data_IF_056443630145
#
_entry.id   IF_056443630145
#
_cell.length_a   1.000
_cell.length_b   1.000
_cell.length_c   1.000
_cell.angle_alpha   90.00
_cell.angle_beta   90.00
_cell.angle_gamma   90.00
#
_symmetry.space_group_name_H-M   'P 1'
#
loop_
_entity.id
_entity.type
_entity.pdbx_description
1 polymer ?
#
# COMPACT_ATOMS: atom_id res chain seq x y z
N UNK A 1 15.14 20.56 -19.43
CA UNK A 1 15.39 21.86 -18.27
C UNK A 1 16.29 21.47 -17.56
N UNK A 2 17.47 22.59 -17.06
CA UNK A 2 18.72 22.15 -15.89
C UNK A 2 18.37 22.20 -14.91
N UNK A 3 18.46 20.77 -13.66
CA UNK A 3 18.17 21.76 -12.29
C UNK A 3 20.05 21.13 -11.85
N UNK A 4 20.06 22.61 -11.71
CA UNK A 4 21.60 22.95 -10.95
C UNK A 4 20.89 22.22 -9.49
N UNK A 5 22.21 21.65 -8.91
CA UNK A 5 22.54 20.96 -7.13
C UNK A 5 21.19 20.41 -6.43
N UNK A 6 21.01 18.77 -7.71
CA UNK A 6 20.12 18.05 -7.29
C UNK A 6 20.68 17.54 -5.94
N UNK A 7 19.35 17.19 -5.02
CA UNK A 7 19.41 16.94 -3.55
C UNK A 7 18.19 15.26 -4.21
N UNK A 8 19.52 14.31 -4.28
CA UNK A 8 17.89 13.01 -4.55
C UNK A 8 17.64 12.61 -3.59
N UNK A 9 17.19 12.56 -2.29
CA UNK A 9 16.84 12.31 -1.29
C UNK A 9 15.37 12.86 -1.19
N UNK A 10 15.24 14.32 -1.99
CA UNK A 10 14.01 15.17 -1.90
C UNK A 10 13.05 14.49 -2.58
N UNK A 11 13.56 13.31 -3.69
CA UNK A 11 12.85 12.70 -5.05
C UNK A 11 12.66 11.41 -4.75
N UNK A 12 13.14 10.95 -3.35
CA UNK A 12 12.90 9.37 -3.16
C UNK A 12 11.27 9.04 -3.01
N UNK A 13 10.88 8.33 -3.50
CA UNK A 13 9.49 7.55 -3.95
C UNK A 13 9.60 6.30 -4.27
N UNK A 14 9.90 5.67 -3.93
CA UNK A 14 9.77 4.07 -4.54
C UNK A 14 8.39 3.88 -4.35
N UNK A 15 8.15 2.84 -5.38
CA UNK A 15 6.92 2.37 -5.36
C UNK A 15 6.40 0.57 -5.32
N UNK A 16 5.08 0.78 -4.85
CA UNK A 16 4.91 -0.52 -5.02
C UNK A 16 3.35 -0.81 -5.74
N UNK A 17 3.45 -1.71 -6.48
CA UNK A 17 1.16 -1.79 -6.75
C UNK A 17 0.46 -3.39 -5.95
N UNK A 18 -0.17 -2.68 -6.21
CA UNK A 18 -1.58 -3.03 -5.69
C UNK A 18 -1.13 -4.63 -5.42
N UNK A 19 -0.62 -5.28 -6.97
CA UNK A 19 -0.65 -7.22 -6.73
C UNK A 19 -0.01 -7.53 -5.48
N UNK A 20 1.64 -6.85 -5.08
CA UNK A 20 2.62 -7.05 -4.10
C UNK A 20 1.94 -6.75 -2.83
N UNK A 21 0.53 -5.99 -2.44
CA UNK A 21 0.75 -5.68 -1.12
C UNK A 21 0.59 -7.15 -0.15
N UNK A 22 -0.37 -7.31 -1.47
CA UNK A 22 -0.79 -9.13 0.00
C UNK A 22 0.99 -9.53 -0.10
N UNK A 23 1.89 -9.38 -0.34
CA UNK A 23 3.03 -10.21 -0.25
C UNK A 23 4.02 -9.61 1.06
N UNK A 24 3.55 -8.91 1.68
CA UNK A 24 4.13 -7.75 2.85
C UNK A 24 3.37 -8.11 3.81
N UNK A 25 2.14 -9.17 3.81
CA UNK A 25 1.63 -9.42 5.02
C UNK A 25 2.18 -10.88 5.17
N UNK A 26 2.82 -10.87 6.58
CA UNK A 26 3.16 -12.29 7.13
C UNK A 26 2.12 -13.62 6.90
N UNK A 27 2.01 -14.34 6.65
CA UNK A 27 1.63 -16.04 6.37
C UNK A 27 0.66 -15.88 7.36
N UNK A 28 1.04 -15.78 8.99
CA UNK A 28 0.27 -16.44 10.04
C UNK A 28 -1.01 -15.09 10.45
N UNK A 29 -0.77 -14.08 9.89
CA UNK A 29 -1.72 -12.48 10.07
C UNK A 29 -2.92 -12.99 8.43
N UNK A 30 -2.68 -13.79 7.25
CA UNK A 30 -3.11 -14.11 6.61
C UNK A 30 -4.54 -15.38 6.93
N UNK A 31 -3.80 -15.97 7.72
CA UNK A 31 -4.56 -17.57 8.24
C UNK A 31 -5.70 -16.72 9.14
N UNK A 32 -7.13 -17.44 8.44
CA UNK A 32 -8.02 -17.26 9.07
C UNK A 32 -8.89 -15.99 8.23
N UNK A 33 -8.19 -15.18 8.06
CA UNK A 33 -8.87 -13.96 7.49
C UNK A 33 -10.14 -14.28 6.74
N UNK A 34 -11.58 -13.34 7.18
CA UNK A 34 -12.65 -13.66 6.41
C UNK A 34 -13.14 -12.44 6.11
N UNK A 35 -13.72 -11.99 5.68
CA UNK A 35 -14.39 -10.86 4.74
C UNK A 35 -14.51 -9.60 6.05
N UNK A 36 -15.35 -10.78 7.01
CA UNK A 36 -16.06 -10.21 8.17
C UNK A 36 -15.39 -9.77 9.14
N UNK A 37 -13.66 -9.94 9.47
CA UNK A 37 -13.23 -10.16 10.38
C UNK A 37 -12.85 -8.34 10.92
N UNK A 38 -13.27 -8.07 12.39
CA UNK A 38 -12.83 -6.87 12.86
C UNK A 38 -11.48 -6.75 12.97
N UNK A 39 -10.91 -7.37 13.33
CA UNK A 39 -9.23 -6.97 13.39
C UNK A 39 -8.61 -7.93 12.00
N UNK A 40 -7.97 -7.14 11.36
CA UNK A 40 -7.51 -6.91 10.09
C UNK A 40 -5.57 -6.46 9.82
N UNK A 41 -4.96 -7.19 8.89
CA UNK A 41 -3.45 -6.90 8.79
C UNK A 41 -3.29 -5.32 8.75
N UNK A 42 -2.36 -5.10 8.99
CA UNK A 42 -1.84 -3.35 8.71
C UNK A 42 -0.51 -3.33 7.77
N UNK A 43 -0.73 -3.05 6.86
CA UNK A 43 0.11 -2.99 6.10
C UNK A 43 1.10 -1.74 5.66
N UNK A 44 2.04 -1.49 6.45
CA UNK A 44 3.21 0.20 6.36
C UNK A 44 4.20 -0.40 5.25
N UNK A 45 3.62 0.07 4.08
CA UNK A 45 4.19 0.17 3.08
C UNK A 45 5.68 1.21 3.55
N UNK A 46 5.47 2.04 4.28
CA UNK A 46 6.81 3.30 4.23
C UNK A 46 7.95 2.10 5.32
N UNK A 47 7.89 1.23 6.05
CA UNK A 47 8.65 0.50 6.54
C UNK A 47 9.33 -0.20 6.17
N UNK A 48 9.03 -0.99 4.61
CA UNK A 48 9.07 -1.93 3.57
C UNK A 48 9.47 -1.43 2.39
N UNK A 49 9.92 0.15 2.85
CA UNK A 49 10.66 1.04 2.04
C UNK A 49 9.94 1.65 0.52
N UNK A 50 9.02 1.31 0.62
CA UNK A 50 7.70 1.68 -0.20
C UNK A 50 7.60 3.34 0.60
N UNK A 51 7.17 4.16 -0.83
CA UNK A 51 6.84 5.63 -0.25
C UNK A 51 5.00 5.72 -1.09
N UNK A 52 4.98 5.20 -2.31
CA UNK A 52 3.85 5.55 -3.00
C UNK A 52 3.42 4.30 -3.70
N UNK A 53 1.93 4.04 -3.41
CA UNK A 53 1.20 2.68 -4.48
C UNK A 53 0.41 3.08 -5.93
N UNK A 54 0.97 1.82 -6.33
CA UNK A 54 0.23 2.07 -7.77
C UNK A 54 -0.83 1.11 -8.10
N UNK A 55 -1.87 1.75 -8.78
CA UNK A 55 -2.95 0.62 -9.05
C UNK A 55 -2.76 -0.80 -9.96
N UNK A 56 -2.07 -1.29 -10.25
CA UNK A 56 -1.70 -2.13 -11.15
C UNK A 56 -1.86 -3.64 -10.57
N UNK A 57 -2.58 -4.54 -11.42
CA UNK A 57 -2.91 -5.59 -10.42
C UNK A 57 -4.22 -5.63 -9.93
N UNK A 58 -4.42 -6.89 -9.18
CA UNK A 58 -5.84 -7.39 -8.60
C UNK A 58 -5.71 -7.21 -6.94
N UNK A 59 -6.40 -7.52 -6.36
CA UNK A 59 -6.34 -7.81 -4.94
C UNK A 59 -7.71 -8.79 -4.16
N UNK A 60 -7.19 -9.62 -2.67
CA UNK A 60 -7.91 -10.34 -2.71
C UNK A 60 -9.16 -9.79 -2.29
N UNK A 61 -10.04 -10.20 -1.96
CA UNK A 61 -11.33 -9.36 -1.47
C UNK A 61 -11.67 -9.67 0.34
N UNK A 62 -10.09 -8.78 0.78
CA UNK A 62 -10.56 -9.64 2.38
C UNK A 62 -9.85 -8.24 2.96
N UNK A 63 -10.35 -7.77 3.78
CA UNK A 63 -10.31 -6.29 4.75
C UNK A 63 -9.16 -6.09 5.26
N UNK A 64 -8.34 -5.41 4.95
CA UNK A 64 -7.03 -4.67 5.37
C UNK A 64 -6.62 -3.50 5.55
N UNK A 65 -5.71 -2.89 6.17
CA UNK A 65 -5.20 -1.12 6.18
C UNK A 65 -4.02 -1.34 6.00
N UNK A 66 -4.16 0.04 5.00
CA UNK A 66 -2.64 0.31 3.93
C UNK A 66 -2.41 1.73 4.38
N UNK A 67 -0.87 1.51 5.44
CA UNK A 67 -0.61 2.80 5.59
C UNK A 67 0.70 3.29 4.46
N UNK A 68 0.48 4.47 3.83
CA UNK A 68 1.56 5.19 2.55
C UNK A 68 1.24 6.34 2.66
N UNK A 69 2.87 6.95 2.23
CA UNK A 69 2.66 8.50 1.92
C UNK A 69 2.28 8.77 0.99
N UNK A 70 1.59 8.13 -0.45
CA UNK A 70 1.31 8.59 -1.45
C UNK A 70 0.65 7.98 -2.18
N UNK A 71 -0.68 7.42 -2.69
CA UNK A 71 -1.14 6.58 -3.20
C UNK A 71 -2.19 7.00 -4.55
N UNK A 72 -2.02 6.45 -5.41
CA UNK A 72 -2.82 7.06 -6.98
C UNK A 72 -4.26 6.46 -6.78
N UNK A 73 -5.24 7.78 -7.14
CA UNK A 73 -6.79 7.23 -7.03
C UNK A 73 -7.17 5.88 -7.16
N UNK A 74 -6.40 5.70 -8.79
CA UNK A 74 -6.92 4.05 -9.19
C UNK A 74 -6.79 3.05 -7.91
N UNK A 75 -5.61 3.27 -7.39
CA UNK A 75 -4.85 2.31 -5.97
C UNK A 75 -6.16 2.57 -4.97
N UNK A 76 -6.20 3.79 -4.31
CA UNK A 76 -7.16 3.63 -3.34
C UNK A 76 -8.91 3.34 -3.99
N UNK A 77 -9.18 3.39 -5.04
CA UNK A 77 -10.12 3.28 -5.47
C UNK A 77 -10.68 1.39 -5.45
N UNK A 78 -9.45 0.76 -5.74
CA UNK A 78 -9.45 -1.12 -5.95
C UNK A 78 -9.01 -1.40 -4.56
N UNK A 79 -8.39 -0.62 -3.36
CA UNK A 79 -8.57 -0.69 -1.63
C UNK A 79 -9.65 -1.00 -1.10
N UNK A 80 -10.15 0.49 -1.99
CA UNK A 80 -11.82 0.54 -1.00
C UNK A 80 -12.78 -0.66 -1.36
N UNK A 81 -12.61 -0.75 -2.79
CA UNK A 81 -13.51 -2.17 -3.57
C UNK A 81 -13.15 -3.63 -2.87
N UNK A 82 -12.27 -3.68 -2.35
CA UNK A 82 -11.49 -5.36 -1.59
C UNK A 82 -11.76 -4.90 -0.77
N UNK A 83 -12.75 -4.05 0.35
CA UNK A 83 -12.54 -3.64 1.62
C UNK A 83 -11.42 -2.94 2.42
N UNK A 84 -10.83 -2.86 2.00
CA UNK A 84 -9.38 -2.25 2.50
C UNK A 84 -9.65 -0.64 2.95
N UNK A 85 -8.99 0.05 3.89
CA UNK A 85 -9.21 1.56 4.07
C UNK A 85 -7.13 2.33 4.14
N UNK A 86 -7.07 2.92 3.33
CA UNK A 86 -6.06 3.59 2.87
C UNK A 86 -6.21 4.78 4.16
N UNK A 87 -4.32 5.28 4.96
CA UNK A 87 -4.23 5.79 6.37
C UNK A 87 -3.37 6.36 5.42
N UNK A 88 -3.15 7.96 5.55
CA UNK A 88 -1.84 8.37 4.95
C UNK A 88 -0.81 8.73 6.05
N UNK A 89 0.44 8.40 6.00
CA UNK A 89 1.45 8.63 6.60
C UNK A 89 2.57 9.53 6.34
N UNK A 90 3.24 10.25 7.17
CA UNK A 90 4.40 11.67 6.90
C UNK A 90 5.54 10.62 6.60
#
# INVERSE_FOLDING_TARGET
MRHFHLKRNQYWRPIINIDKLWSLVPAEEKKGLTEESEVVPVIDTLRHGYSKVLGNGELPKLPFIVKARFVSSIAERKIKEAGGVVTLVA
#
